data_IF_309373124173
#
_entry.id   IF_309373124173
#
_cell.length_a   1.000
_cell.length_b   1.000
_cell.length_c   1.000
_cell.angle_alpha   90.00
_cell.angle_beta   90.00
_cell.angle_gamma   90.00
#
_symmetry.space_group_name_H-M   'P 1'
#
loop_
_entity.id
_entity.type
_entity.pdbx_description
1 polymer ?
#
# COMPACT_ATOMS: atom_id res chain seq x y z
N UNK A 1 -46.63 21.98 15.12
CA UNK A 1 -45.76 21.09 16.29
C UNK A 1 -45.58 19.84 15.34
N UNK A 2 -44.58 19.69 14.46
CA UNK A 2 -43.76 18.34 14.75
C UNK A 2 -43.12 17.93 13.82
N UNK A 3 -41.39 17.48 13.47
CA UNK A 3 -40.59 17.56 12.97
C UNK A 3 -40.45 16.20 12.84
N UNK A 4 -40.27 15.67 11.56
CA UNK A 4 -39.97 14.14 11.31
C UNK A 4 -38.12 14.19 11.72
N UNK A 5 -38.07 12.65 12.58
CA UNK A 5 -37.16 12.45 13.20
C UNK A 5 -36.09 11.94 11.63
N UNK A 6 -35.33 12.57 11.51
CA UNK A 6 -33.84 11.77 10.53
C UNK A 6 -33.20 10.88 11.78
N UNK A 7 -33.98 9.54 11.13
CA UNK A 7 -32.89 8.53 11.76
C UNK A 7 -31.47 8.23 11.24
N UNK A 8 -30.63 8.47 12.78
CA UNK A 8 -29.20 8.68 11.86
C UNK A 8 -29.13 7.00 11.42
N UNK A 9 -28.63 6.53 10.20
CA UNK A 9 -28.53 5.32 9.70
C UNK A 9 -27.24 4.88 10.20
N UNK A 10 -26.88 4.51 11.47
CA UNK A 10 -25.32 3.82 11.62
C UNK A 10 -25.36 2.96 10.52
N UNK A 11 -24.96 3.13 9.81
CA UNK A 11 -24.17 2.24 8.98
C UNK A 11 -22.78 1.63 9.08
N UNK A 12 -22.86 0.13 9.93
CA UNK A 12 -21.62 -0.71 9.87
C UNK A 12 -21.33 -1.02 8.90
N UNK A 13 -20.48 -0.43 7.91
CA UNK A 13 -19.61 -1.07 6.79
C UNK A 13 -18.40 -0.78 7.39
N UNK A 14 -18.45 -2.79 7.55
CA UNK A 14 -17.40 -3.74 7.20
C UNK A 14 -15.79 -3.10 6.42
N UNK A 15 -15.05 -2.15 6.52
CA UNK A 15 -14.33 -1.41 6.01
C UNK A 15 -13.38 -2.81 5.72
N UNK A 16 -12.93 -3.29 4.91
CA UNK A 16 -12.25 -4.16 4.34
C UNK A 16 -11.18 -3.85 4.20
N UNK A 17 -9.95 -4.21 4.96
CA UNK A 17 -8.67 -3.70 5.02
C UNK A 17 -7.99 -3.25 3.66
N UNK A 18 -7.64 -1.78 3.83
CA UNK A 18 -6.52 -1.52 3.02
C UNK A 18 -5.45 -2.19 2.26
N UNK A 19 -4.97 -2.11 3.36
CA UNK A 19 -3.78 -3.14 2.93
C UNK A 19 -2.80 -4.39 3.82
N UNK A 20 -2.29 -4.89 3.36
CA UNK A 20 -2.27 -6.29 3.58
C UNK A 20 -2.03 -6.70 5.54
N UNK A 21 -1.61 -5.59 6.09
CA UNK A 21 -1.00 -5.20 6.80
C UNK A 21 -2.49 -4.48 7.70
N UNK A 22 -3.62 -4.55 7.24
CA UNK A 22 -4.65 -4.66 7.73
C UNK A 22 -5.08 -2.58 8.12
N UNK A 23 -4.37 -2.02 7.65
CA UNK A 23 -4.64 -0.49 7.55
C UNK A 23 -6.02 0.45 6.71
N UNK A 24 -6.67 0.93 7.53
CA UNK A 24 -7.74 1.76 6.38
C UNK A 24 -7.29 2.35 6.09
N UNK A 25 -7.92 2.88 4.64
CA UNK A 25 -7.73 4.07 3.95
C UNK A 25 -7.60 5.21 4.83
N UNK A 26 -7.79 5.39 5.52
CA UNK A 26 -7.93 6.92 6.36
C UNK A 26 -6.05 7.01 7.47
N UNK A 27 -6.46 5.72 7.98
CA UNK A 27 -4.71 5.53 8.45
C UNK A 27 -3.86 5.57 8.08
N UNK A 28 -3.52 5.18 6.80
CA UNK A 28 -2.78 5.10 5.56
C UNK A 28 -2.53 6.66 5.09
N UNK A 29 -3.61 7.58 4.51
CA UNK A 29 -3.61 8.89 4.37
C UNK A 29 -2.64 9.77 5.73
N UNK A 30 -2.97 9.50 6.70
CA UNK A 30 -2.94 9.96 7.92
C UNK A 30 -1.00 9.78 7.77
N UNK A 31 -0.71 8.69 7.60
CA UNK A 31 0.68 8.18 7.79
C UNK A 31 1.38 8.75 6.39
N UNK A 32 0.95 8.61 5.31
CA UNK A 32 1.55 9.27 4.21
C UNK A 32 1.84 10.93 4.44
N UNK A 33 1.15 11.28 5.14
CA UNK A 33 0.64 13.09 5.21
C UNK A 33 2.18 13.44 6.13
N UNK A 34 1.81 12.57 7.42
CA UNK A 34 3.00 12.76 8.32
C UNK A 34 4.53 12.09 7.33
N UNK A 35 4.63 11.37 6.67
CA UNK A 35 5.77 11.48 5.86
C UNK A 35 6.29 12.08 4.73
N UNK A 36 5.23 12.82 4.44
CA UNK A 36 5.70 13.70 3.43
C UNK A 36 6.58 15.18 4.11
N UNK A 37 6.40 15.10 5.51
CA UNK A 37 7.15 16.63 6.33
C UNK A 37 8.68 15.49 6.36
N UNK A 38 8.55 14.58 6.50
CA UNK A 38 10.71 14.24 7.01
C UNK A 38 10.86 14.02 5.62
N UNK A 39 12.32 14.23 5.37
CA UNK A 39 13.18 14.02 4.59
C UNK A 39 13.41 12.24 4.31
N UNK A 40 13.86 12.00 3.11
CA UNK A 40 13.57 10.04 3.43
C UNK A 40 15.19 10.16 3.40
N UNK A 41 15.86 9.14 3.58
CA UNK A 41 14.93 8.25 5.00
C UNK A 41 14.76 8.94 6.30
N UNK A 42 13.73 9.16 6.93
CA UNK A 42 13.23 9.78 7.50
C UNK A 42 13.84 9.38 9.02
N UNK A 43 14.03 9.97 9.76
CA UNK A 43 14.61 10.38 11.05
C UNK A 43 14.21 9.49 12.19
N UNK A 44 14.36 9.10 13.15
CA UNK A 44 13.57 8.21 14.18
C UNK A 44 12.47 9.01 14.67
N UNK A 45 12.64 10.57 14.65
CA UNK A 45 11.85 11.65 15.50
C UNK A 45 10.65 11.29 14.90
N UNK A 46 10.30 10.68 13.47
CA UNK A 46 8.97 10.02 12.58
C UNK A 46 8.34 9.37 12.98
N UNK A 47 8.39 8.06 13.16
CA UNK A 47 8.35 7.26 14.12
C UNK A 47 7.30 7.82 15.95
N UNK A 48 7.85 8.51 16.22
CA UNK A 48 7.13 8.83 17.28
C UNK A 48 6.33 9.92 16.95
N UNK A 49 6.51 11.03 15.73
CA UNK A 49 5.60 11.61 15.73
C UNK A 49 4.12 11.14 15.29
N UNK A 50 4.48 9.91 14.11
CA UNK A 50 3.56 9.04 13.99
C UNK A 50 2.63 8.91 15.24
N UNK A 51 3.06 8.28 15.97
CA UNK A 51 2.59 7.47 17.37
C UNK A 51 1.79 8.66 17.89
N UNK A 52 2.16 9.48 18.28
CA UNK A 52 1.35 10.94 18.83
C UNK A 52 0.18 11.01 18.28
N UNK A 53 0.57 11.29 16.37
CA UNK A 53 -0.89 11.76 16.16
C UNK A 53 -1.81 10.14 15.36
N UNK A 54 -1.40 9.20 15.48
CA UNK A 54 -2.06 7.73 15.33
C UNK A 54 -2.01 7.27 16.88
N UNK A 55 -2.73 7.52 17.97
CA UNK A 55 -2.27 6.72 19.10
C UNK A 55 -3.11 5.35 19.56
N UNK A 56 -4.15 5.23 18.51
CA UNK A 56 -4.30 3.66 18.25
C UNK A 56 -3.54 2.77 17.59
N UNK A 57 -2.50 3.32 17.19
CA UNK A 57 -1.36 2.49 15.99
C UNK A 57 -0.46 2.05 17.37
N UNK A 58 -0.13 1.10 17.52
CA UNK A 58 1.12 0.39 18.28
C UNK A 58 2.67 0.98 17.57
N UNK A 59 3.66 1.87 18.04
CA UNK A 59 4.98 1.75 17.39
C UNK A 59 5.54 0.12 16.16
N UNK A 60 5.13 -0.86 16.83
CA UNK A 60 5.50 -2.07 16.50
C UNK A 60 4.82 -1.92 15.04
N UNK A 61 3.37 -1.79 15.15
CA UNK A 61 2.49 -1.53 14.02
C UNK A 61 3.11 -0.51 12.84
N UNK A 62 3.41 0.69 13.33
CA UNK A 62 3.85 1.50 12.60
C UNK A 62 5.15 1.37 11.67
N UNK A 63 5.98 0.80 12.24
CA UNK A 63 7.43 0.28 12.22
C UNK A 63 7.22 -0.71 10.87
N UNK A 64 6.72 -1.68 10.79
CA UNK A 64 6.27 -2.74 10.17
C UNK A 64 5.52 -1.78 8.76
N UNK A 65 4.35 -1.36 8.84
CA UNK A 65 4.01 -0.54 7.70
C UNK A 65 4.73 0.22 6.87
N UNK A 66 6.25 0.92 7.36
CA UNK A 66 6.61 1.27 7.00
C UNK A 66 7.81 0.30 6.30
N UNK A 67 8.24 -0.59 7.07
CA UNK A 67 8.81 -1.88 6.23
C UNK A 67 8.33 -2.84 5.10
N UNK A 68 6.90 -2.71 4.80
CA UNK A 68 6.12 -2.92 3.94
C UNK A 68 5.98 -2.03 2.73
N UNK A 69 5.85 -0.68 2.99
CA UNK A 69 5.94 0.44 2.01
C UNK A 69 7.04 0.19 1.78
N UNK A 70 8.20 0.27 2.05
CA UNK A 70 9.95 0.15 1.41
C UNK A 70 10.18 -1.08 0.69
N UNK A 71 9.16 -2.29 1.19
CA UNK A 71 9.01 -3.53 0.50
C UNK A 71 8.52 -3.39 -1.06
N UNK A 72 7.63 -2.82 -1.17
CA UNK A 72 6.98 -2.31 -2.42
C UNK A 72 7.21 -1.45 -3.35
N UNK A 73 7.93 -0.29 -2.56
CA UNK A 73 8.91 0.55 -3.64
C UNK A 73 10.01 -0.14 -3.92
N UNK A 74 10.93 -0.89 -3.30
CA UNK A 74 11.71 -2.42 -3.66
C UNK A 74 10.93 -3.22 -5.14
N UNK A 75 9.88 -3.74 -5.20
CA UNK A 75 9.32 -4.43 -5.92
C UNK A 75 9.23 -3.43 -7.16
N UNK A 76 8.73 -2.39 -7.01
CA UNK A 76 8.14 -1.50 -8.29
C UNK A 76 9.73 -1.27 -9.09
N UNK A 77 10.63 -0.46 -8.17
CA UNK A 77 11.88 -0.28 -8.76
C UNK A 77 12.51 -1.08 -9.70
N UNK A 78 12.34 -2.72 -9.23
CA UNK A 78 13.00 -3.58 -10.17
C UNK A 78 12.08 -4.11 -10.94
N UNK A 79 10.56 -3.67 -11.19
CA UNK A 79 10.09 -4.15 -12.29
C UNK A 79 9.73 -5.53 -11.87
N UNK A 80 9.82 -6.38 -10.88
CA UNK A 80 9.04 -7.15 -9.83
C UNK A 80 7.71 -7.30 -9.56
N UNK A 81 6.91 -7.28 -10.65
CA UNK A 81 5.04 -7.57 -10.57
C UNK A 81 4.71 -8.74 -11.04
N UNK A 82 4.01 -9.26 -10.29
CA UNK A 82 3.56 -11.05 -10.07
C UNK A 82 2.93 -10.43 -11.33
N UNK A 83 2.85 -10.43 -12.66
CA UNK A 83 1.78 -10.55 -13.83
C UNK A 83 0.54 -11.26 -13.42
N UNK A 84 -0.04 -10.46 -12.84
CA UNK A 84 -1.74 -10.45 -13.23
C UNK A 84 -2.05 -11.21 -14.74
N UNK A 85 -1.95 -12.54 -15.19
CA UNK A 85 -2.80 -12.91 -16.29
C UNK A 85 -3.97 -12.69 -15.55
N UNK A 86 -4.72 -11.78 -16.45
CA UNK A 86 -5.80 -11.83 -15.99
C UNK A 86 -6.21 -12.64 -17.60
N UNK A 87 -6.94 -13.48 -17.31
CA UNK A 87 -7.00 -14.59 -18.24
C UNK A 87 -8.92 -13.98 -19.08
N UNK A 88 -7.99 -13.49 -20.17
CA UNK A 88 -9.25 -12.75 -21.08
C UNK A 88 -9.03 -13.72 -21.76
N UNK A 89 -9.79 -13.91 -22.20
CA UNK A 89 -10.59 -15.33 -23.25
C UNK A 89 -10.42 -14.96 -24.57
N UNK A 90 -8.90 -14.93 -25.09
CA UNK A 90 -8.46 -15.22 -26.57
C UNK A 90 -7.44 -14.03 -26.98
N UNK A 91 -6.18 -13.32 -26.17
CA UNK A 91 -5.50 -13.24 -26.43
C UNK A 91 -4.26 -13.33 -25.57
N UNK A 92 -3.14 -14.06 -26.54
CA UNK A 92 -1.81 -14.32 -26.25
C UNK A 92 -1.10 -13.04 -25.80
N UNK A 93 -1.01 -12.78 -24.73
CA UNK A 93 0.54 -12.05 -24.19
C UNK A 93 1.65 -11.86 -25.19
N UNK A 94 1.52 -11.36 -26.14
CA UNK A 94 3.34 -11.65 -27.24
C UNK A 94 4.45 -10.52 -26.55
N UNK A 95 4.32 -10.39 -25.10
CA UNK A 95 5.76 -9.33 -25.00
C UNK A 95 6.76 -10.39 -23.78
N UNK A 96 7.08 -11.40 -24.23
CA UNK A 96 9.23 -11.65 -24.09
C UNK A 96 9.47 -12.02 -25.11
N UNK A 97 10.47 -10.76 -25.66
CA UNK A 97 11.23 -11.11 -27.03
C UNK A 97 12.37 -11.94 -26.44
N UNK A 98 12.51 -12.74 -26.99
CA UNK A 98 13.93 -14.08 -27.42
C UNK A 98 15.23 -13.19 -27.19
N UNK A 99 15.78 -13.59 -26.42
CA UNK A 99 17.42 -13.32 -26.14
C UNK A 99 17.52 -14.82 -26.06
N UNK A 100 17.96 -15.66 -26.97
CA UNK A 100 18.69 -16.35 -27.70
C UNK A 100 19.76 -16.40 -28.93
N UNK A 101 20.40 -15.66 -28.61
CA UNK A 101 21.45 -15.39 -29.70
C UNK A 101 22.53 -16.54 -29.57
N UNK A 102 22.74 -17.53 -30.02
CA UNK A 102 23.56 -18.94 -30.33
C UNK A 102 24.91 -17.72 -31.14
N UNK A 103 26.40 -18.58 -30.79
CA UNK A 103 27.25 -18.23 -31.18
C UNK A 103 28.41 -18.78 -30.38
N UNK A 104 28.45 -20.30 -30.31
CA UNK A 104 29.59 -21.28 -29.83
C UNK A 104 30.93 -21.48 -30.88
N UNK A 105 32.18 -21.04 -31.05
CA UNK A 105 32.83 -20.62 -31.93
C UNK A 105 33.85 -21.54 -32.45
N UNK A 106 34.19 -21.87 -33.41
CA UNK A 106 34.99 -22.92 -34.14
C UNK A 106 35.23 -24.38 -33.67
#
# INVERSE_FOLDING_TARGET
MAQPNHKKSSSNVEHEPYTEDGWSFEDVKKFETILYKFDTPPPPAFFEEVAHEMPWKTMKAIKLHYELLLKDLGKIKNLEFEMICVEDEGQACSICGEQSADSQSD
#
